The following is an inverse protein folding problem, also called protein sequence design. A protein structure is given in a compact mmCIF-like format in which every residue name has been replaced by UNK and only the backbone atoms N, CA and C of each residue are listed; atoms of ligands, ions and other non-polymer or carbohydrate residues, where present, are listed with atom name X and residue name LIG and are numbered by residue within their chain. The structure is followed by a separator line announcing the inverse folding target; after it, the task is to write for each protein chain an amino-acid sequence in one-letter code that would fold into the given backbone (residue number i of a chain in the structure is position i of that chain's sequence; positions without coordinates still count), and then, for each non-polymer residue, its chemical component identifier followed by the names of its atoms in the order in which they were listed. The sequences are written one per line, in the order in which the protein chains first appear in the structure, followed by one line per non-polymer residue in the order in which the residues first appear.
data_IF_720665648042
#
_entry.id   IF_720665648042
#
_cell.length_a   1.000
_cell.length_b   1.000
_cell.length_c   1.000
_cell.angle_alpha   90.00
_cell.angle_beta   90.00
_cell.angle_gamma   90.00
#
_symmetry.space_group_name_H-M   'P 1'
#
loop_
_entity.id
_entity.type
_entity.pdbx_description
1 polymer ?
#
# COMPACT_ATOMS: atom_id res chain seq x y z
N UNK A 1 19.11 -27.97 -19.51
CA UNK A 1 20.09 -26.63 -18.28
C UNK A 1 20.12 -25.45 -19.55
N UNK A 2 19.99 -24.58 -18.17
CA UNK A 2 20.18 -23.41 -19.22
C UNK A 2 21.60 -22.85 -19.79
N UNK A 3 21.22 -22.27 -20.88
CA UNK A 3 21.28 -20.42 -21.10
C UNK A 3 21.38 -19.87 -22.43
N UNK A 4 21.05 -18.26 -22.00
CA UNK A 4 20.17 -17.84 -23.13
C UNK A 4 21.33 -16.95 -23.76
N UNK A 5 21.27 -17.39 -24.96
CA UNK A 5 22.27 -16.83 -26.15
C UNK A 5 21.73 -15.37 -26.62
N UNK A 6 22.57 -14.71 -26.82
CA UNK A 6 21.92 -13.25 -27.72
C UNK A 6 21.61 -12.14 -26.75
N UNK A 7 23.04 -11.59 -26.37
CA UNK A 7 23.85 -10.49 -26.74
C UNK A 7 23.11 -9.77 -28.05
N UNK A 8 22.82 -8.86 -28.12
CA UNK A 8 23.18 -7.48 -28.95
C UNK A 8 23.88 -7.25 -30.14
N UNK A 9 23.22 -8.07 -31.62
CA UNK A 9 24.08 -8.31 -32.93
C UNK A 9 22.62 -8.09 -33.60
N UNK A 10 21.87 -6.44 -33.86
CA UNK A 10 22.35 -5.24 -35.31
C UNK A 10 21.76 -4.64 -35.33
N UNK A 11 22.40 -3.00 -34.65
CA UNK A 11 22.16 -2.08 -35.49
C UNK A 11 22.96 -2.05 -36.96
N UNK A 12 22.12 -2.52 -37.78
CA UNK A 12 22.51 -2.31 -39.16
C UNK A 12 21.60 -3.22 -40.33
N UNK A 13 21.21 -2.50 -40.55
CA UNK A 13 20.68 -1.92 -42.08
C UNK A 13 19.61 -1.75 -42.94
N UNK A 14 19.23 -0.30 -43.06
CA UNK A 14 18.77 -0.31 -43.91
C UNK A 14 18.23 -0.75 -44.63
N UNK A 15 17.09 -1.15 -45.38
CA UNK A 15 16.23 -2.01 -45.88
C UNK A 15 14.74 -2.37 -45.47
N UNK A 16 13.81 -1.12 -46.16
CA UNK A 16 12.26 -1.22 -46.12
C UNK A 16 11.83 -2.14 -45.61
N UNK A 17 10.59 -2.45 -44.94
CA UNK A 17 9.70 -3.07 -45.02
C UNK A 17 7.97 -1.96 -44.68
N UNK A 18 8.27 -0.57 -44.96
CA UNK A 18 7.22 0.34 -43.98
C UNK A 18 6.01 -0.32 -44.09
N UNK A 19 5.30 -1.28 -44.55
CA UNK A 19 4.37 -2.13 -44.66
C UNK A 19 3.75 -2.71 -43.03
N UNK A 20 4.94 -3.14 -42.62
CA UNK A 20 5.24 -3.92 -41.16
C UNK A 20 5.02 -2.95 -40.24
N UNK A 21 5.55 -1.79 -39.85
CA UNK A 21 4.91 -1.00 -38.93
C UNK A 21 3.64 -0.16 -39.11
N UNK A 22 3.37 0.20 -40.10
CA UNK A 22 1.98 0.57 -40.06
C UNK A 22 0.76 -0.41 -39.63
N UNK A 23 0.92 -1.49 -39.49
CA UNK A 23 0.24 -2.53 -39.01
C UNK A 23 0.14 -2.81 -37.48
N UNK A 24 1.29 -2.97 -37.16
CA UNK A 24 1.16 -2.83 -35.42
C UNK A 24 0.57 -2.03 -34.45
N UNK A 25 0.86 -0.75 -35.16
CA UNK A 25 0.36 0.66 -34.74
C UNK A 25 -0.99 0.87 -35.05
N UNK A 26 -2.03 0.05 -35.91
CA UNK A 26 -3.27 -0.01 -35.39
C UNK A 26 -3.79 -1.22 -34.78
N UNK A 27 -2.97 -2.19 -34.44
CA UNK A 27 -3.56 -2.99 -33.40
C UNK A 27 -3.43 -2.33 -31.95
N UNK A 28 -2.64 -1.65 -31.71
CA UNK A 28 -2.27 -1.00 -30.62
C UNK A 28 -3.34 0.53 -30.03
N UNK A 29 -4.49 0.42 -31.09
CA UNK A 29 -4.93 2.13 -30.82
C UNK A 29 -6.66 1.20 -30.77
N UNK A 30 -7.58 0.23 -31.17
CA UNK A 30 -8.32 -0.23 -31.10
C UNK A 30 -8.81 -1.14 -29.53
N UNK A 31 -7.98 -1.36 -28.34
CA UNK A 31 -7.40 -2.37 -27.03
C UNK A 31 -7.89 -0.85 -26.11
N UNK A 32 -8.35 0.36 -26.40
CA UNK A 32 -8.22 1.20 -24.66
C UNK A 32 -9.97 1.36 -24.64
N UNK A 33 -10.77 0.54 -24.85
CA UNK A 33 -11.75 0.45 -24.03
C UNK A 33 -11.93 0.29 -22.56
N UNK A 34 -11.60 1.57 -21.74
CA UNK A 34 -11.80 1.62 -20.34
C UNK A 34 -12.87 2.87 -20.05
N UNK A 35 -13.76 2.17 -19.89
CA UNK A 35 -14.90 3.04 -19.25
C UNK A 35 -15.27 4.43 -19.25
N UNK A 36 -15.75 5.07 -19.75
CA UNK A 36 -16.23 6.32 -20.00
C UNK A 36 -17.78 5.96 -18.63
N UNK A 37 -17.62 5.67 -17.16
CA UNK A 37 -18.90 5.60 -16.12
C UNK A 37 -18.78 6.74 -15.41
N UNK A 38 -19.11 8.68 -15.97
CA UNK A 38 -19.31 9.64 -15.43
C UNK A 38 -20.65 9.08 -14.40
N UNK A 39 -20.85 8.04 -13.64
CA UNK A 39 -21.65 7.62 -12.44
C UNK A 39 -21.99 8.06 -11.43
N UNK A 40 -22.85 9.63 -11.95
CA UNK A 40 -23.36 10.62 -11.04
C UNK A 40 -23.49 9.99 -9.11
N UNK A 41 -22.51 10.44 -8.98
CA UNK A 41 -22.89 10.12 -6.99
C UNK A 41 -24.53 10.55 -6.64
N UNK A 42 -24.84 10.04 -6.14
CA UNK A 42 -26.03 9.85 -6.04
C UNK A 42 -25.96 10.19 -4.54
N UNK A 43 -26.49 12.00 -4.27
CA UNK A 43 -25.78 12.36 -2.87
C UNK A 43 -27.01 11.89 -2.69
N UNK A 44 -26.97 10.99 -1.78
CA UNK A 44 -27.91 10.58 -0.65
C UNK A 44 -27.16 9.44 0.44
N UNK A 45 -25.77 9.49 0.08
CA UNK A 45 -24.89 9.57 0.93
C UNK A 45 -25.18 10.00 2.34
N UNK A 46 -25.99 9.24 3.09
CA UNK A 46 -26.01 9.65 4.62
C UNK A 46 -25.15 10.89 5.22
N UNK A 47 -25.42 11.53 5.90
CA UNK A 47 -24.37 12.46 7.15
C UNK A 47 -23.78 11.47 7.64
N UNK A 48 -22.91 10.99 7.21
CA UNK A 48 -21.03 10.53 7.61
C UNK A 48 -21.22 11.48 8.88
N UNK A 49 -21.30 11.24 9.65
CA UNK A 49 -20.55 11.86 10.93
C UNK A 49 -19.34 11.08 11.01
N UNK A 50 -18.47 11.07 10.73
CA UNK A 50 -16.66 11.26 11.12
C UNK A 50 -16.78 9.81 11.05
N UNK A 51 -16.87 8.65 10.49
CA UNK A 51 -16.76 7.35 10.98
C UNK A 51 -15.28 6.93 10.36
N UNK A 52 -14.53 8.00 11.26
CA UNK A 52 -13.22 7.60 11.01
C UNK A 52 -12.75 5.92 11.77
N UNK A 53 -12.25 5.33 10.93
CA UNK A 53 -11.82 3.76 11.15
C UNK A 53 -10.63 4.29 12.94
N UNK A 54 -10.57 3.41 13.63
CA UNK A 54 -10.27 3.78 14.81
C UNK A 54 -9.45 1.94 15.08
N UNK A 55 -8.27 2.67 15.49
CA UNK A 55 -7.53 1.36 15.89
C UNK A 55 -7.01 1.80 16.98
N UNK A 56 -7.14 0.42 17.85
CA UNK A 56 -6.33 0.09 19.44
C UNK A 56 -4.93 0.41 19.18
N UNK A 57 -4.05 0.74 19.83
CA UNK A 57 -2.73 0.74 20.04
C UNK A 57 -2.08 0.93 21.63
N UNK A 58 -1.29 0.41 22.30
CA UNK A 58 -0.43 0.71 23.42
C UNK A 58 0.61 1.78 23.19
N UNK A 59 0.22 3.03 23.90
CA UNK A 59 0.82 4.16 24.02
C UNK A 59 2.00 4.35 24.83
N UNK A 60 3.06 4.34 24.74
CA UNK A 60 3.83 4.76 25.53
C UNK A 60 3.98 5.93 26.26
N UNK A 61 3.79 5.90 27.29
CA UNK A 61 3.91 7.28 28.30
C UNK A 61 5.27 8.06 28.49
N UNK A 62 5.19 8.96 29.19
CA UNK A 62 7.02 9.39 29.51
C UNK A 62 7.37 8.66 30.78
N UNK A 63 6.74 7.89 31.83
CA UNK A 63 6.64 7.52 32.57
C UNK A 63 7.75 5.87 32.27
N UNK A 64 7.23 5.54 31.41
CA UNK A 64 7.72 4.35 30.35
C UNK A 64 6.83 2.95 30.95
N UNK A 65 5.65 3.43 30.87
CA UNK A 65 4.23 2.56 30.72
C UNK A 65 3.72 2.86 29.82
N UNK A 66 2.61 1.70 29.56
CA UNK A 66 1.60 1.79 28.19
C UNK A 66 0.46 2.13 28.49
N UNK A 67 -0.58 2.66 27.59
CA UNK A 67 -2.09 2.42 28.12
C UNK A 67 -2.54 2.10 26.70
N UNK A 68 -3.74 1.69 26.53
CA UNK A 68 -4.54 1.32 25.44
C UNK A 68 -5.35 2.64 24.93
N UNK A 69 -4.72 2.91 24.15
CA UNK A 69 -5.88 4.26 23.15
C UNK A 69 -6.19 3.82 21.80
N UNK A 70 -7.12 4.28 21.43
CA UNK A 70 -7.77 4.33 20.32
C UNK A 70 -7.55 5.47 19.03
N UNK A 71 -7.08 4.89 18.27
CA UNK A 71 -6.41 5.92 17.09
C UNK A 71 -6.81 6.14 15.67
N UNK A 72 -7.20 7.16 14.74
CA UNK A 72 -7.36 6.80 13.58
C UNK A 72 -6.07 6.21 12.89
N UNK A 73 -7.08 5.60 12.22
CA UNK A 73 -6.10 4.46 11.31
C UNK A 73 -5.26 5.07 10.43
N UNK A 74 -5.08 6.20 10.65
CA UNK A 74 -4.34 7.10 9.26
C UNK A 74 -2.66 8.05 10.33
N UNK A 75 -3.20 8.11 11.48
CA UNK A 75 -2.17 8.04 12.69
C UNK A 75 -1.46 7.13 13.22
N UNK A 76 -1.71 5.84 12.77
CA UNK A 76 -1.03 4.36 13.52
C UNK A 76 0.35 4.72 12.82
N UNK A 77 0.86 4.98 11.85
CA UNK A 77 2.31 4.65 11.65
C UNK A 77 3.27 5.89 12.29
N UNK A 78 2.58 7.41 12.61
CA UNK A 78 2.89 8.13 12.93
C UNK A 78 3.05 7.78 14.54
N UNK A 79 2.21 7.68 15.37
CA UNK A 79 1.73 6.49 16.12
C UNK A 79 3.32 5.40 16.70
N UNK A 80 3.69 3.92 15.95
CA UNK A 80 4.71 3.35 15.59
C UNK A 80 6.26 3.89 16.11
N UNK A 81 6.27 5.24 15.08
CA UNK A 81 7.49 5.65 14.66
C UNK A 81 7.98 6.17 15.90
N UNK A 82 7.05 6.89 16.84
CA UNK A 82 7.80 7.58 18.13
C UNK A 82 7.27 6.48 19.77
N UNK A 83 6.95 5.21 19.21
CA UNK A 83 7.60 4.00 20.08
C UNK A 83 5.80 3.41 21.04
N UNK A 84 4.60 3.82 20.19
CA UNK A 84 3.35 2.53 20.07
C UNK A 84 4.07 1.88 19.71
N UNK A 85 3.17 0.70 20.44
CA UNK A 85 3.20 -0.86 20.13
C UNK A 85 1.72 -1.12 19.49
N UNK A 86 1.28 -2.34 19.08
CA UNK A 86 0.42 -2.69 18.65
C UNK A 86 0.07 -3.67 20.20
N UNK A 87 -1.16 -3.99 20.88
CA UNK A 87 -0.85 -4.80 21.65
C UNK A 87 -0.69 -6.62 21.14
N UNK A 88 0.17 -7.27 22.19
CA UNK A 88 0.58 -8.29 22.34
C UNK A 88 2.37 -8.09 21.53
N UNK A 89 2.72 -6.78 21.58
CA UNK A 89 4.03 -6.83 20.87
C UNK A 89 5.17 -7.69 21.74
N UNK A 90 6.10 -8.18 21.13
CA UNK A 90 7.05 -9.08 21.86
C UNK A 90 8.47 -8.45 21.22
N UNK A 91 8.79 -7.96 22.41
CA UNK A 91 10.73 -7.32 22.18
C UNK A 91 11.50 -8.87 23.27
N UNK A 92 12.89 -8.62 22.72
CA UNK A 92 13.28 -9.67 23.38
C UNK A 92 14.03 -9.76 24.86
N UNK A 93 13.48 -8.66 25.60
CA UNK A 93 13.19 -8.79 27.12
C UNK A 93 11.91 -8.22 28.02
N UNK A 94 10.62 -7.74 26.81
CA UNK A 94 9.28 -7.46 27.73
C UNK A 94 8.13 -7.79 26.40
N UNK A 95 7.31 -8.24 26.83
CA UNK A 95 6.27 -8.38 26.04
C UNK A 95 4.98 -7.31 26.38
N UNK A 96 4.06 -6.79 25.91
CA UNK A 96 2.93 -6.34 26.00
C UNK A 96 2.00 -6.92 26.06
N UNK A 97 0.60 -7.01 26.96
CA UNK A 97 -0.26 -7.86 26.48
C UNK A 97 -1.26 -7.35 26.03
N UNK A 98 -2.28 -7.99 25.47
CA UNK A 98 -3.51 -7.42 25.28
C UNK A 98 -4.75 -6.20 25.48
N UNK A 99 -4.22 -6.22 26.84
CA UNK A 99 -4.70 -4.66 27.96
C UNK A 99 -3.48 -3.66 27.69
N UNK A 100 -2.07 -3.42 27.26
CA UNK A 100 -0.91 -3.01 27.42
C UNK A 100 -0.18 -3.12 28.64
N UNK A 101 -0.23 -4.19 29.40
CA UNK A 101 0.14 -4.11 30.59
C UNK A 101 2.10 -4.57 29.74
N UNK A 102 2.97 -4.21 30.42
CA UNK A 102 4.10 -4.20 29.99
C UNK A 102 4.69 -5.45 31.06
N UNK A 103 5.26 -6.86 30.66
CA UNK A 103 5.70 -7.80 31.45
C UNK A 103 7.08 -8.11 30.93
N UNK A 104 8.67 -7.93 31.98
CA UNK A 104 9.81 -7.80 31.68
C UNK A 104 10.78 -9.03 32.47
N UNK A 105 11.53 -9.95 31.88
CA UNK A 105 12.03 -11.05 32.21
C UNK A 105 13.61 -10.66 32.35
#
# INVERSE_FOLDING_TARGET
MFNLGYYSFLKRNNSMNYIGFLLLTLITITGYSLNESAESENLNSVIETGAHNQVTICHLLGNGDYKAIDVNEKAVDAHLDHGDQFPGYSGPFCVLTENCEKICF
#
